data_IF_250089429957
#
_entry.id   IF_250089429957
#
_cell.length_a   1.000
_cell.length_b   1.000
_cell.length_c   1.000
_cell.angle_alpha   90.00
_cell.angle_beta   90.00
_cell.angle_gamma   90.00
#
_symmetry.space_group_name_H-M   'P 1'
#
loop_
_entity.id
_entity.type
_entity.pdbx_description
1 polymer ?
#
# COMPACT_ATOMS: atom_id res chain seq x y z
N UNK A 1 -28.55 6.96 -20.53
CA UNK A 1 -27.29 7.53 -20.37
C UNK A 1 -26.21 7.25 -21.45
N UNK A 2 -25.17 7.71 -21.56
CA UNK A 2 -23.80 7.83 -22.47
C UNK A 2 -23.12 6.47 -21.41
N UNK A 3 -22.52 5.76 -22.35
CA UNK A 3 -21.87 5.13 -21.70
C UNK A 3 -20.72 5.27 -20.51
N UNK A 4 -20.68 6.26 -20.42
CA UNK A 4 -19.38 6.81 -19.40
C UNK A 4 -19.89 8.31 -18.73
N UNK A 5 -21.43 8.36 -18.18
CA UNK A 5 -21.93 9.42 -17.45
C UNK A 5 -21.25 9.09 -15.89
N UNK A 6 -21.78 10.23 -15.41
CA UNK A 6 -20.88 10.51 -14.26
C UNK A 6 -21.84 9.03 -13.41
N UNK A 7 -21.79 8.63 -12.56
CA UNK A 7 -22.49 7.68 -11.34
C UNK A 7 -23.05 8.56 -10.52
N UNK A 8 -23.57 9.99 -10.28
CA UNK A 8 -24.57 10.40 -9.17
C UNK A 8 -25.15 11.97 -9.94
N UNK A 9 -25.98 12.39 -9.72
CA UNK A 9 -26.56 13.37 -10.56
C UNK A 9 -26.61 14.47 -9.85
N UNK A 10 -26.45 14.84 -8.42
CA UNK A 10 -25.88 16.31 -8.58
C UNK A 10 -24.90 16.52 -7.48
N UNK A 11 -24.75 17.73 -6.64
CA UNK A 11 -23.02 17.73 -6.26
C UNK A 11 -23.40 17.61 -4.95
N UNK A 12 -22.08 16.23 -4.57
CA UNK A 12 -22.84 16.36 -3.50
C UNK A 12 -22.01 16.76 -1.82
N UNK A 13 -21.50 18.01 -2.37
CA UNK A 13 -21.25 18.92 -1.64
C UNK A 13 -21.73 20.01 -1.36
N UNK A 14 -23.25 20.42 -1.95
CA UNK A 14 -24.08 20.90 -2.64
C UNK A 14 -25.39 21.17 -1.03
N UNK A 15 -24.96 21.52 -0.08
CA UNK A 15 -25.84 22.33 0.94
C UNK A 15 -25.50 23.43 1.90
N UNK A 16 -24.37 24.37 1.05
CA UNK A 16 -23.77 25.28 0.99
C UNK A 16 -24.90 26.67 0.73
N UNK A 17 -25.00 27.61 1.29
CA UNK A 17 -26.07 28.61 1.12
C UNK A 17 -25.62 29.01 -0.37
N UNK A 18 -25.96 29.89 -0.42
CA UNK A 18 -26.18 30.65 -2.26
C UNK A 18 -24.94 31.69 -2.10
N UNK A 19 -24.70 32.08 -1.17
CA UNK A 19 -23.48 32.71 -0.66
C UNK A 19 -22.20 32.36 -0.66
N UNK A 20 -22.27 31.02 -0.54
CA UNK A 20 -20.75 30.57 -0.69
C UNK A 20 -20.85 29.37 -2.02
N UNK A 21 -21.66 29.28 -3.12
CA UNK A 21 -21.54 29.02 -4.39
C UNK A 21 -21.05 30.11 -5.13
N UNK A 22 -21.08 31.21 -4.65
CA UNK A 22 -20.32 32.61 -5.56
C UNK A 22 -19.07 32.86 -5.35
N UNK A 23 -18.54 32.10 -4.26
CA UNK A 23 -16.94 31.66 -3.74
C UNK A 23 -16.51 30.53 -4.55
N UNK A 24 -17.32 29.49 -4.87
CA UNK A 24 -16.88 28.15 -5.01
C UNK A 24 -17.33 28.02 -6.47
N UNK A 25 -17.80 28.63 -7.15
CA UNK A 25 -17.74 29.18 -8.95
C UNK A 25 -16.52 29.89 -9.63
N UNK A 26 -15.62 30.37 -8.69
CA UNK A 26 -14.86 30.92 -8.96
C UNK A 26 -13.38 30.11 -8.71
N UNK A 27 -13.99 28.85 -8.27
CA UNK A 27 -12.69 28.06 -7.28
C UNK A 27 -12.30 26.81 -8.31
N UNK A 28 -12.83 26.81 -9.17
CA UNK A 28 -12.30 25.36 -10.17
C UNK A 28 -11.03 24.58 -10.16
N UNK A 29 -9.86 25.92 -10.01
CA UNK A 29 -8.85 25.53 -10.03
C UNK A 29 -7.72 25.09 -8.61
N UNK A 30 -9.09 24.61 -7.42
CA UNK A 30 -8.84 24.28 -6.06
C UNK A 30 -9.40 23.17 -5.38
N UNK A 31 -10.12 22.32 -6.70
CA UNK A 31 -10.40 20.80 -6.02
C UNK A 31 -8.84 20.09 -6.61
N UNK A 32 -8.18 20.50 -7.31
CA UNK A 32 -6.92 19.73 -7.74
C UNK A 32 -5.51 19.98 -6.75
N UNK A 33 -5.00 18.93 -6.36
CA UNK A 33 -3.44 19.07 -5.48
C UNK A 33 -2.87 20.10 -6.33
N UNK A 34 -2.27 20.91 -5.15
CA UNK A 34 -1.09 21.53 -5.50
C UNK A 34 0.15 21.47 -6.50
N UNK A 35 0.50 20.31 -6.71
CA UNK A 35 1.33 19.68 -7.42
C UNK A 35 1.41 18.26 -7.48
N UNK A 36 1.91 18.07 -8.29
CA UNK A 36 1.63 16.04 -8.78
C UNK A 36 3.06 15.58 -8.26
N UNK A 37 3.88 14.63 -8.64
CA UNK A 37 4.84 13.73 -9.15
C UNK A 37 4.40 12.78 -10.47
N UNK A 38 4.73 12.81 -11.77
CA UNK A 38 4.50 11.91 -12.90
C UNK A 38 5.79 11.12 -12.77
N UNK A 39 5.80 10.21 -12.46
CA UNK A 39 6.51 8.46 -12.63
C UNK A 39 6.33 8.25 -14.45
N UNK A 40 7.14 8.98 -15.20
CA UNK A 40 7.68 8.55 -16.71
C UNK A 40 8.38 7.77 -16.65
N UNK A 41 8.12 6.04 -16.96
CA UNK A 41 9.02 4.83 -17.01
C UNK A 41 9.83 4.66 -16.18
N UNK A 42 9.74 4.61 -15.42
CA UNK A 42 10.84 4.17 -14.23
C UNK A 42 11.33 5.24 -13.23
N UNK A 43 11.28 6.41 -14.12
CA UNK A 43 12.27 7.41 -13.30
C UNK A 43 11.24 8.34 -12.43
N UNK A 44 11.89 9.16 -11.43
CA UNK A 44 11.19 10.01 -10.55
C UNK A 44 11.05 11.05 -11.36
N UNK A 45 9.97 11.66 -12.29
CA UNK A 45 9.66 12.95 -13.20
C UNK A 45 9.89 14.24 -11.89
N UNK A 46 9.77 14.90 -12.63
CA UNK A 46 9.82 16.59 -12.32
C UNK A 46 8.07 16.89 -11.67
N UNK A 47 8.17 17.57 -10.63
CA UNK A 47 6.96 18.20 -9.84
C UNK A 47 6.27 19.31 -11.21
N UNK A 48 5.02 18.71 -11.13
CA UNK A 48 4.02 19.37 -12.20
C UNK A 48 3.23 19.88 -11.45
N UNK A 49 2.59 21.25 -11.88
CA UNK A 49 1.14 21.85 -11.49
C UNK A 49 0.65 20.80 -11.38
N UNK A 50 -0.47 20.36 -10.48
CA UNK A 50 -1.84 19.65 -11.22
C UNK A 50 -2.86 19.95 -11.60
N UNK A 51 -3.47 21.40 -11.55
CA UNK A 51 -4.49 22.34 -12.43
C UNK A 51 -3.83 22.09 -13.98
N UNK A 52 -2.28 22.16 -14.05
CA UNK A 52 -2.26 22.54 -15.57
C UNK A 52 -2.32 21.25 -16.55
N UNK A 53 -2.13 20.31 -15.67
CA UNK A 53 -2.11 18.54 -15.80
C UNK A 53 -3.12 17.75 -16.42
N UNK A 54 -3.62 16.90 -17.06
CA UNK A 54 -4.84 15.77 -16.89
C UNK A 54 -3.71 14.56 -16.38
N UNK A 55 -2.52 14.18 -16.83
CA UNK A 55 -1.45 13.37 -16.49
C UNK A 55 -1.67 13.23 -14.77
N UNK A 56 -1.79 14.13 -14.23
CA UNK A 56 -1.71 14.34 -12.55
C UNK A 56 -3.04 13.89 -12.46
N UNK A 57 -4.25 13.65 -12.55
CA UNK A 57 -5.66 13.09 -12.55
C UNK A 57 -4.88 11.44 -12.42
N UNK A 58 -4.95 10.84 -13.82
CA UNK A 58 -4.26 9.80 -14.06
C UNK A 58 -3.50 8.95 -13.19
N UNK A 59 -2.76 9.95 -12.61
CA UNK A 59 -1.34 9.65 -11.79
C UNK A 59 -1.59 9.36 -10.18
N UNK A 60 -2.71 10.42 -10.13
CA UNK A 60 -2.97 10.05 -8.79
C UNK A 60 -4.15 9.23 -8.01
N UNK A 61 -4.51 8.29 -9.68
CA UNK A 61 -5.81 7.50 -9.62
C UNK A 61 -5.45 5.99 -10.00
N UNK A 62 -3.86 6.51 -10.45
CA UNK A 62 -3.15 5.10 -10.93
C UNK A 62 -3.19 4.23 -9.96
N UNK A 63 -4.46 2.98 -10.73
CA UNK A 63 -3.71 1.56 -9.59
C UNK A 63 -2.83 0.34 -10.89
N UNK A 64 -2.14 1.14 -11.78
CA UNK A 64 -1.29 -0.03 -12.51
C UNK A 64 -0.31 -0.79 -12.02
N UNK A 65 0.24 -0.35 -11.12
CA UNK A 65 1.34 -1.40 -10.33
C UNK A 65 0.88 -2.46 -9.67
N UNK A 66 -0.42 -2.43 -9.72
CA UNK A 66 -1.48 -3.47 -8.75
C UNK A 66 -2.16 -4.44 -9.98
N UNK A 67 -2.46 -3.95 -11.05
CA UNK A 67 -3.36 -4.69 -12.23
C UNK A 67 -1.95 -5.51 -12.57
N UNK A 68 -0.51 -4.62 -12.86
CA UNK A 68 0.43 -5.66 -13.21
C UNK A 68 0.76 -6.93 -12.61
N UNK A 69 0.43 -6.97 -11.16
CA UNK A 69 0.19 -8.33 -10.37
C UNK A 69 -1.02 -8.81 -9.78
N UNK A 70 -2.26 -8.66 -10.88
CA UNK A 70 -3.70 -9.05 -10.32
C UNK A 70 -3.17 -10.48 -10.29
N UNK A 71 -3.09 -11.11 -11.48
CA UNK A 71 -3.43 -12.83 -11.03
C UNK A 71 -2.68 -13.77 -9.71
N UNK A 72 -1.57 -12.89 -8.93
CA UNK A 72 -0.93 -13.04 -7.56
C UNK A 72 -1.65 -12.30 -6.51
N UNK A 73 -2.76 -11.65 -6.51
CA UNK A 73 -3.56 -10.19 -5.63
C UNK A 73 -3.92 -11.78 -4.99
N UNK A 74 -4.74 -12.99 -5.21
CA UNK A 74 -5.35 -14.14 -3.77
C UNK A 74 -4.30 -14.26 -3.19
N UNK A 75 -3.13 -14.15 -3.32
CA UNK A 75 -2.04 -14.35 -2.58
C UNK A 75 -1.59 -13.03 -1.11
N UNK A 76 -2.40 -12.37 -1.43
CA UNK A 76 -2.28 -10.64 -1.22
C UNK A 76 -3.53 -10.79 -0.28
N UNK A 77 -4.68 -11.28 -1.06
CA UNK A 77 -6.10 -10.84 -0.24
C UNK A 77 -6.98 -11.54 -0.79
N UNK A 78 -8.52 -11.85 -0.47
CA UNK A 78 -9.43 -12.16 -1.09
C UNK A 78 -10.58 -10.92 -1.93
N UNK A 79 -11.14 -11.79 -2.82
CA UNK A 79 -11.92 -11.05 -3.53
C UNK A 79 -13.19 -10.56 -3.09
N UNK A 80 -13.09 -9.93 -1.80
CA UNK A 80 -14.44 -9.66 -1.29
C UNK A 80 -13.81 -8.23 -0.97
N UNK A 81 -15.08 -7.35 -0.26
CA UNK A 81 -14.77 -5.85 -0.29
C UNK A 81 -14.20 -5.74 1.27
N UNK A 82 -13.57 -4.69 1.14
CA UNK A 82 -13.40 -3.95 2.65
C UNK A 82 -14.15 -3.75 3.76
N UNK A 83 -13.35 -4.44 4.98
CA UNK A 83 -14.68 -4.46 6.08
C UNK A 83 -14.73 -3.05 6.45
N UNK A 84 -15.87 -2.62 7.08
CA UNK A 84 -16.06 -1.58 7.46
C UNK A 84 -14.77 -0.56 8.72
N UNK A 85 -14.89 0.80 8.85
CA UNK A 85 -14.08 1.55 9.80
C UNK A 85 -13.71 1.50 11.48
N UNK A 86 -15.30 0.50 11.59
CA UNK A 86 -15.58 0.25 12.82
C UNK A 86 -14.32 -0.68 13.21
N UNK A 87 -14.70 -2.10 12.40
CA UNK A 87 -13.90 -3.18 12.46
C UNK A 87 -12.52 -2.81 12.42
N UNK A 88 -12.06 -1.91 11.48
CA UNK A 88 -10.71 -2.24 11.49
C UNK A 88 -9.99 -1.48 12.95
N UNK A 89 -11.17 -0.89 13.72
CA UNK A 89 -10.60 0.30 14.59
C UNK A 89 -10.61 -1.15 15.76
N UNK A 90 -11.40 -1.64 15.94
CA UNK A 90 -11.76 -3.11 16.92
C UNK A 90 -10.80 -3.89 16.43
N UNK A 91 -9.77 -4.01 15.10
CA UNK A 91 -8.86 -4.93 15.29
C UNK A 91 -7.99 -4.46 15.23
N UNK A 92 -7.95 -3.26 16.13
CA UNK A 92 -6.75 -2.42 16.51
C UNK A 92 -5.59 -2.07 15.57
N UNK A 93 -6.13 -1.70 14.37
CA UNK A 93 -5.39 -1.16 12.96
C UNK A 93 -5.66 0.07 12.73
N UNK A 94 -4.60 0.41 13.30
CA UNK A 94 -4.35 2.58 12.90
C UNK A 94 -4.63 2.80 11.43
N UNK A 95 -5.33 3.29 11.63
CA UNK A 95 -5.63 3.86 9.90
C UNK A 95 -4.73 5.26 9.39
N UNK A 96 -4.04 4.92 8.59
CA UNK A 96 -3.36 5.63 7.85
C UNK A 96 -3.33 6.67 7.17
N UNK A 97 -3.22 7.99 6.91
CA UNK A 97 -3.59 8.24 5.41
C UNK A 97 -2.43 8.46 4.32
N UNK A 98 -2.77 8.04 3.49
CA UNK A 98 -1.72 7.79 2.05
C UNK A 98 -2.56 8.08 0.71
N UNK A 99 -1.62 9.57 0.27
CA UNK A 99 -2.43 10.01 -1.18
C UNK A 99 -2.50 9.06 -2.22
N UNK A 100 -1.65 7.95 -2.00
CA UNK A 100 -1.33 7.00 -3.09
C UNK A 100 -2.61 5.85 -3.44
N UNK A 101 -3.35 6.18 -4.29
CA UNK A 101 -4.35 4.95 -4.94
C UNK A 101 -3.87 3.56 -4.84
N UNK A 102 -2.39 3.21 -5.06
CA UNK A 102 -2.13 2.35 -5.19
C UNK A 102 -2.12 1.40 -3.94
N UNK A 103 -2.06 2.46 -2.47
CA UNK A 103 -1.70 2.10 -1.32
C UNK A 103 -3.44 1.67 -0.63
N UNK A 104 -4.10 2.51 -1.41
CA UNK A 104 -5.18 2.32 -0.48
C UNK A 104 -5.62 0.86 -0.40
N UNK A 105 -6.10 0.60 0.73
CA UNK A 105 -6.76 -0.92 1.52
C UNK A 105 -5.87 -1.64 1.99
N UNK A 106 -4.63 -1.38 1.29
CA UNK A 106 -2.84 -2.20 1.72
C UNK A 106 -3.30 -1.89 3.60
N UNK A 107 -2.48 -3.20 3.76
CA UNK A 107 -2.31 -2.74 5.53
C UNK A 107 -1.05 -3.98 5.68
N UNK A 108 -1.08 -3.10 6.75
CA UNK A 108 0.89 -4.06 7.54
C UNK A 108 0.46 -3.89 9.07
N UNK A 109 1.22 -5.04 8.94
CA UNK A 109 1.66 -5.07 10.83
C UNK A 109 2.91 -4.30 11.22
N UNK A 110 2.88 -3.55 12.24
CA UNK A 110 2.10 -2.99 13.20
C UNK A 110 1.64 -1.81 12.22
N UNK A 111 2.08 -1.07 11.39
CA UNK A 111 1.43 0.32 10.78
C UNK A 111 0.19 0.29 10.36
N UNK A 112 -0.65 -0.38 10.14
CA UNK A 112 -2.13 0.21 9.98
C UNK A 112 -2.45 -0.10 8.79
N UNK A 113 -3.67 0.20 8.41
CA UNK A 113 -4.50 0.35 7.25
C UNK A 113 -4.27 1.59 6.72
N UNK A 114 -4.04 1.40 5.20
CA UNK A 114 -3.52 2.89 4.68
C UNK A 114 -4.34 3.18 3.59
N UNK A 115 -5.26 4.16 4.03
CA UNK A 115 -6.27 4.28 3.08
C UNK A 115 -6.22 6.38 2.57
N UNK A 116 -6.20 6.50 1.27
CA UNK A 116 -6.77 7.21 0.35
C UNK A 116 -7.44 8.14 0.84
N UNK A 117 -7.56 9.58 1.04
CA UNK A 117 -8.89 10.09 1.15
C UNK A 117 -9.66 10.84 0.39
N UNK A 118 -11.20 10.87 0.24
CA UNK A 118 -11.92 10.70 -0.67
C UNK A 118 -11.40 12.30 -1.30
N UNK A 119 -10.83 12.40 -2.37
CA UNK A 119 -10.24 13.71 -3.16
C UNK A 119 -11.59 14.36 -3.44
N UNK A 120 -11.91 16.15 -3.11
CA UNK A 120 -12.78 16.71 -3.38
C UNK A 120 -13.29 16.42 -5.32
N UNK A 121 -12.32 16.39 -5.70
CA UNK A 121 -12.62 16.52 -7.09
C UNK A 121 -13.40 15.44 -7.72
N UNK A 122 -13.53 14.08 -6.65
CA UNK A 122 -14.37 12.84 -7.08
C UNK A 122 -15.73 13.01 -6.78
N UNK A 123 -15.94 14.00 -5.76
CA UNK A 123 -17.92 14.19 -5.37
C UNK A 123 -18.24 15.92 -6.40
N UNK A 124 -17.35 16.32 -7.03
CA UNK A 124 -17.90 17.08 -8.30
C UNK A 124 -18.24 16.26 -9.32
N UNK A 125 -19.94 16.41 -9.64
CA UNK A 125 -20.24 15.76 -11.09
C UNK A 125 -19.43 16.46 -12.25
N UNK A 126 -19.57 17.78 -12.25
CA UNK A 126 -19.15 18.35 -13.32
C UNK A 126 -17.25 17.65 -13.90
N UNK A 127 -16.33 17.71 -12.91
CA UNK A 127 -15.37 17.10 -12.55
C UNK A 127 -15.15 15.85 -13.50
N UNK A 128 -16.17 14.72 -13.50
CA UNK A 128 -16.37 13.23 -13.59
C UNK A 128 -16.74 13.72 -15.36
N UNK A 129 -17.73 14.40 -15.50
CA UNK A 129 -17.54 15.26 -17.44
C UNK A 129 -16.70 15.42 -18.32
N UNK A 130 -16.05 16.24 -17.51
CA UNK A 130 -15.17 17.14 -18.09
C UNK A 130 -13.59 16.27 -18.18
N UNK A 131 -13.26 15.23 -17.20
CA UNK A 131 -12.16 14.88 -17.54
C UNK A 131 -11.94 13.45 -17.51
N UNK A 132 -13.21 12.68 -16.66
CA UNK A 132 -13.21 11.04 -16.46
C UNK A 132 -13.88 10.55 -17.85
N UNK A 133 -15.04 11.27 -18.24
CA UNK A 133 -15.73 10.30 -19.38
C UNK A 133 -15.12 9.86 -20.57
N UNK A 134 -14.18 10.33 -21.04
CA UNK A 134 -12.89 9.96 -21.86
C UNK A 134 -12.51 9.15 -21.47
N UNK A 135 -11.76 9.27 -20.28
CA UNK A 135 -10.88 8.18 -20.19
C UNK A 135 -11.15 7.37 -19.33
N UNK A 136 -11.16 5.95 -19.71
CA UNK A 136 -12.05 5.32 -19.40
C UNK A 136 -11.40 4.19 -18.17
N UNK A 137 -10.10 4.09 -18.11
CA UNK A 137 -9.14 3.69 -17.23
C UNK A 137 -9.26 4.59 -15.77
N UNK A 138 -8.80 6.26 -16.01
CA UNK A 138 -9.22 6.74 -14.90
C UNK A 138 -10.59 6.51 -14.21
N UNK A 139 -11.67 6.78 -15.10
CA UNK A 139 -13.00 6.34 -14.32
C UNK A 139 -13.33 4.83 -13.78
N UNK A 140 -12.74 4.25 -14.53
CA UNK A 140 -13.05 2.40 -13.92
C UNK A 140 -12.14 2.43 -12.61
N UNK A 141 -11.06 3.23 -12.37
CA UNK A 141 -10.43 3.24 -11.02
C UNK A 141 -11.22 4.45 -10.18
N UNK A 142 -11.87 5.33 -10.73
CA UNK A 142 -12.70 6.15 -10.07
C UNK A 142 -13.67 5.80 -9.28
N UNK A 143 -14.23 5.11 -10.41
CA UNK A 143 -15.65 4.11 -9.57
C UNK A 143 -15.33 3.22 -8.08
N UNK A 144 -14.27 2.75 -8.82
CA UNK A 144 -14.22 1.70 -7.98
C UNK A 144 -13.28 2.24 -6.93
N UNK A 145 -12.52 2.99 -6.19
CA UNK A 145 -12.48 3.44 -5.53
C UNK A 145 -13.31 4.19 -4.26
N UNK A 146 -14.49 5.11 -5.42
CA UNK A 146 -15.74 5.47 -4.20
C UNK A 146 -16.68 4.27 -3.98
N UNK A 147 -17.02 2.89 -4.66
CA UNK A 147 -16.99 1.76 -4.23
C UNK A 147 -16.48 1.26 -2.81
N UNK A 148 -15.21 1.41 -2.89
CA UNK A 148 -14.68 1.18 -1.76
C UNK A 148 -15.21 1.66 -0.46
N UNK A 149 -14.81 3.03 -0.64
CA UNK A 149 -15.55 4.11 0.36
C UNK A 149 -16.84 3.27 1.53
N UNK A 150 -18.17 3.21 0.12
CA UNK A 150 -19.27 3.08 0.11
C UNK A 150 -18.86 1.43 1.26
N UNK A 151 -18.22 0.69 1.33
CA UNK A 151 -18.06 -0.85 1.86
C UNK A 151 -17.05 -0.56 3.01
N UNK A 152 -16.45 0.83 3.12
CA UNK A 152 -15.51 1.53 4.41
C UNK A 152 -16.86 2.03 4.99
N UNK A 153 -17.34 2.76 5.10
CA UNK A 153 -18.51 3.65 5.63
C UNK A 153 -19.75 3.19 5.45
N UNK A 154 -20.64 2.13 6.54
CA UNK A 154 -21.68 1.33 6.71
C UNK A 154 -22.72 2.04 7.62
N UNK A 155 -21.83 2.50 8.51
CA UNK A 155 -22.43 2.77 9.52
C UNK A 155 -22.58 4.50 9.86
N UNK A 156 -23.92 5.10 10.57
CA UNK A 156 -23.23 6.42 11.15
C UNK A 156 -21.99 6.30 12.08
N UNK A 157 -21.44 5.75 12.88
CA UNK A 157 -20.05 5.84 13.69
C UNK A 157 -19.23 5.16 12.46
N UNK A 158 -18.66 4.73 11.27
CA UNK A 158 -18.08 5.09 10.22
C UNK A 158 -17.81 5.98 10.11
N UNK A 159 -18.72 6.63 9.59
CA UNK A 159 -18.75 8.13 9.33
C UNK A 159 -18.67 9.02 10.33
N UNK A 160 -18.76 8.95 11.50
CA UNK A 160 -17.44 9.71 12.17
C UNK A 160 -16.24 9.80 12.63
N UNK A 161 -15.88 8.16 12.63
CA UNK A 161 -14.65 7.99 12.26
C UNK A 161 -13.60 8.65 10.95
N UNK A 162 -14.28 8.32 10.07
CA UNK A 162 -13.82 8.62 9.07
C UNK A 162 -13.57 10.41 8.69
N UNK A 163 -14.65 11.45 9.59
CA UNK A 163 -14.43 12.73 9.54
C UNK A 163 -13.83 12.79 10.49
N UNK A 164 -13.02 12.16 11.47
CA UNK A 164 -12.27 12.24 12.40
C UNK A 164 -10.28 12.20 11.89
N UNK A 165 -10.66 11.32 11.04
CA UNK A 165 -9.46 10.82 10.29
C UNK A 165 -9.09 11.49 9.02
N UNK A 166 -10.34 12.44 8.55
CA UNK A 166 -10.01 13.33 7.82
C UNK A 166 -10.23 12.66 6.37
N UNK A 167 -10.55 11.25 5.91
CA UNK A 167 -10.61 10.56 4.78
C UNK A 167 -11.70 11.24 4.26
N UNK A 168 -12.42 11.97 4.75
CA UNK A 168 -14.23 12.51 3.86
C UNK A 168 -13.92 13.82 4.23
N UNK A 169 -14.75 14.55 3.81
CA UNK A 169 -14.42 16.57 3.17
C UNK A 169 -15.73 16.66 4.78
N UNK A 170 -15.17 17.68 5.32
CA UNK A 170 -15.49 17.72 6.92
C UNK A 170 -17.19 18.61 6.34
N UNK A 171 -17.70 19.70 5.78
CA UNK A 171 -18.67 19.61 5.06
C UNK A 171 -19.87 19.03 4.52
N UNK A 172 -19.41 17.45 4.71
CA UNK A 172 -20.19 16.27 3.93
C UNK A 172 -20.92 16.20 5.33
N UNK A 173 -22.32 15.46 5.10
CA UNK A 173 -23.88 15.32 5.93
C UNK A 173 -23.88 13.74 5.87
N UNK A 174 -24.37 13.00 7.19
CA UNK A 174 -24.48 11.67 6.91
C UNK A 174 -25.78 11.62 5.98
N UNK A 175 -26.33 12.21 5.56
CA UNK A 175 -27.46 12.47 4.68
C UNK A 175 -27.15 12.26 3.45
N UNK A 176 -25.97 13.43 2.81
CA UNK A 176 -25.96 13.19 2.01
C UNK A 176 -24.55 12.12 1.10
N UNK A 177 -24.18 11.65 2.25
CA UNK A 177 -23.39 10.27 2.11
C UNK A 177 -24.52 9.28 2.04
N UNK A 178 -25.55 9.24 2.51
CA UNK A 178 -26.37 8.14 2.19
C UNK A 178 -27.31 8.56 1.06
N UNK A 179 -27.31 9.76 0.20
CA UNK A 179 -27.77 9.72 -0.90
C UNK A 179 -26.88 9.53 -2.01
N UNK A 180 -25.13 9.37 -2.06
CA UNK A 180 -24.38 9.25 -2.64
C UNK A 180 -24.66 8.13 -2.59
N UNK A 181 -23.98 7.08 -1.66
CA UNK A 181 -23.81 5.32 -1.86
C UNK A 181 -25.12 5.00 -2.13
N UNK A 182 -26.50 5.56 -2.17
CA UNK A 182 -27.71 5.05 -2.62
C UNK A 182 -27.82 5.11 -4.69
N UNK A 183 -26.89 6.25 -4.79
CA UNK A 183 -26.65 6.65 -6.83
C UNK A 183 -25.67 6.00 -7.17
N UNK A 184 -24.90 5.32 -6.27
CA UNK A 184 -23.56 4.80 -6.29
C UNK A 184 -23.86 3.43 -7.13
N UNK A 185 -24.42 2.81 -5.88
CA UNK A 185 -25.13 1.43 -5.86
C UNK A 185 -25.91 1.01 -6.88
N UNK A 186 -26.55 1.89 -7.07
CA UNK A 186 -28.08 1.85 -8.28
C UNK A 186 -27.72 2.01 -9.24
N UNK A 187 -26.58 2.53 -9.42
CA UNK A 187 -26.13 3.06 -10.74
C UNK A 187 -24.71 2.32 -11.30
N UNK A 188 -24.39 1.00 -10.21
CA UNK A 188 -23.14 -0.28 -10.39
C UNK A 188 -23.10 -0.90 -11.39
N UNK A 189 -21.72 -0.62 -12.48
CA UNK A 189 -21.85 -1.53 -13.35
C UNK A 189 -20.45 -2.44 -13.23
N UNK A 190 -20.00 -3.67 -13.09
CA UNK A 190 -19.74 -4.51 -12.94
C UNK A 190 -18.09 -4.23 -13.80
N UNK A 191 -18.54 -4.19 -14.93
CA UNK A 191 -18.00 -3.97 -15.89
C UNK A 191 -17.17 -2.88 -16.19
N UNK A 192 -17.58 -1.65 -15.24
CA UNK A 192 -17.18 -0.42 -15.63
C UNK A 192 -16.15 0.09 -14.09
N UNK A 193 -15.59 -1.43 -13.59
CA UNK A 193 -15.16 -1.06 -12.22
C UNK A 193 -13.43 -1.54 -12.65
N UNK A 194 -12.31 -1.71 -12.18
CA UNK A 194 -10.93 -1.71 -11.83
C UNK A 194 -10.89 -3.13 -11.61
N UNK A 195 -10.12 -3.52 -12.22
CA UNK A 195 -9.95 -5.21 -11.67
C UNK A 195 -9.19 -4.87 -10.08
N UNK A 196 -8.78 -3.77 -9.88
CA UNK A 196 -7.61 -4.08 -8.71
C UNK A 196 -8.92 -4.12 -7.47
N UNK A 197 -9.82 -3.13 -7.78
CA UNK A 197 -11.07 -3.22 -6.36
C UNK A 197 -12.03 -4.30 -6.54
N UNK A 198 -11.83 -4.99 -7.05
CA UNK A 198 -12.38 -6.59 -6.44
C UNK A 198 -12.10 -6.98 -5.72
N UNK A 199 -10.95 -6.86 -5.53
CA UNK A 199 -10.03 -7.15 -4.03
C UNK A 199 -10.39 -5.86 -3.07
N UNK A 200 -10.91 -6.11 -1.97
CA UNK A 200 -10.96 -4.97 -0.79
C UNK A 200 -9.31 -5.13 -0.40
N UNK A 201 -9.09 -5.57 0.66
CA UNK A 201 -8.02 -5.46 2.25
C UNK A 201 -6.75 -6.38 1.70
N UNK A 202 -5.49 -5.70 1.00
CA UNK A 202 -4.33 -6.47 0.91
C UNK A 202 -3.64 -6.26 1.96
N UNK A 203 -2.63 -7.29 1.90
CA UNK A 203 -1.54 -7.37 2.75
C UNK A 203 -0.17 -7.16 2.27
N UNK A 204 0.12 -6.11 3.14
CA UNK A 204 1.64 -5.43 1.96
C UNK A 204 2.89 -6.52 2.26
N UNK A 205 2.70 -7.49 3.61
CA UNK A 205 3.85 -8.38 3.77
C UNK A 205 3.64 -9.32 2.53
N UNK A 206 2.66 -9.80 2.16
CA UNK A 206 2.31 -10.98 0.68
C UNK A 206 2.73 -9.91 -0.39
N UNK A 207 2.44 -8.85 -0.46
CA UNK A 207 2.51 -7.97 -1.41
C UNK A 207 4.12 -7.62 -1.87
N UNK A 208 4.72 -7.59 -0.99
CA UNK A 208 6.44 -7.14 -0.93
C UNK A 208 6.92 -9.15 -1.65
N UNK A 209 6.16 -10.21 -0.91
CA UNK A 209 6.78 -11.25 -1.31
C UNK A 209 6.60 -11.69 -3.11
N UNK A 210 4.99 -11.43 -3.17
CA UNK A 210 5.32 -11.25 -4.82
C UNK A 210 6.01 -10.39 -5.59
N UNK A 211 6.42 -8.92 -5.10
CA UNK A 211 7.20 -8.23 -5.65
C UNK A 211 8.57 -9.39 -5.79
N UNK A 212 9.16 -9.57 -4.59
CA UNK A 212 10.56 -10.02 -4.63
C UNK A 212 10.92 -11.53 -5.29
N UNK A 213 9.55 -12.06 -5.46
CA UNK A 213 9.22 -13.70 -6.74
C UNK A 213 9.61 -13.35 -8.11
N UNK A 214 9.27 -11.84 -8.44
CA UNK A 214 9.25 -11.46 -9.54
C UNK A 214 10.59 -10.73 -10.06
N UNK A 215 11.55 -10.19 -8.98
CA UNK A 215 13.04 -9.77 -9.07
C UNK A 215 13.23 -8.35 -8.41
N UNK A 216 12.26 -8.00 -7.81
CA UNK A 216 12.16 -6.47 -6.85
C UNK A 216 12.46 -6.49 -5.76
N UNK A 217 14.08 -6.21 -5.82
CA UNK A 217 14.19 -6.18 -4.41
C UNK A 217 13.90 -5.42 -3.14
N UNK A 218 13.39 -4.12 -3.36
CA UNK A 218 12.52 -3.29 -2.48
C UNK A 218 11.27 -3.90 -2.48
N UNK A 219 10.55 -5.07 -3.45
CA UNK A 219 9.63 -5.66 -2.73
C UNK A 219 8.40 -4.53 -3.13
N UNK A 220 6.77 -4.24 -2.75
CA UNK A 220 5.96 -3.54 -3.17
C UNK A 220 6.10 -2.38 -2.65
N UNK A 221 6.28 -2.21 -1.65
CA UNK A 221 6.74 -0.90 -0.50
C UNK A 221 8.00 -1.35 0.28
N UNK A 222 8.91 -0.56 0.38
CA UNK A 222 10.03 -1.00 1.49
C UNK A 222 9.79 -0.99 3.23
N UNK A 223 9.66 -2.31 3.58
CA UNK A 223 8.97 -3.00 4.56
C UNK A 223 9.92 -1.97 6.07
N UNK A 224 11.10 -1.50 5.73
CA UNK A 224 11.88 -0.42 6.68
C UNK A 224 11.71 0.65 6.49
N UNK A 225 11.76 1.29 7.40
CA UNK A 225 11.96 2.76 6.88
C UNK A 225 13.56 3.43 7.46
N UNK A 226 13.74 2.39 8.42
CA UNK A 226 15.36 2.31 8.38
C UNK A 226 16.15 1.27 8.60
N UNK A 227 17.72 1.31 8.25
CA UNK A 227 18.49 0.17 8.22
C UNK A 227 18.59 -0.62 9.58
N UNK A 228 18.19 0.19 10.77
CA UNK A 228 18.37 -0.52 12.01
C UNK A 228 17.12 -1.31 12.43
N UNK A 229 16.06 -1.06 12.26
CA UNK A 229 14.88 -1.50 11.43
C UNK A 229 14.60 -2.70 11.15
N UNK A 230 15.39 -3.01 9.94
CA UNK A 230 15.88 -3.95 8.92
C UNK A 230 16.35 -5.13 10.10
N UNK A 231 17.51 -4.60 10.75
CA UNK A 231 18.34 -5.65 11.08
C UNK A 231 17.83 -6.06 12.61
N UNK A 232 16.81 -5.36 13.64
CA UNK A 232 16.45 -5.97 14.51
C UNK A 232 15.33 -7.03 14.53
N UNK A 233 14.57 -6.71 12.56
CA UNK A 233 13.06 -7.50 12.50
C UNK A 233 14.05 -8.75 12.03
N UNK A 234 15.07 -8.86 11.40
CA UNK A 234 15.89 -10.06 10.77
C UNK A 234 16.62 -11.04 11.67
N UNK A 235 17.18 -10.73 12.94
CA UNK A 235 18.07 -10.77 14.02
C UNK A 235 17.05 -11.54 14.87
N UNK A 236 16.34 -10.70 15.12
CA UNK A 236 14.69 -11.83 16.51
C UNK A 236 14.72 -13.29 15.98
N UNK A 237 14.37 -13.71 14.69
CA UNK A 237 13.89 -15.37 14.32
C UNK A 237 15.16 -15.70 14.21
N UNK A 238 16.50 -14.80 13.96
CA UNK A 238 17.98 -15.34 13.84
C UNK A 238 18.16 -16.08 15.17
N UNK A 239 17.58 -15.16 16.08
CA UNK A 239 18.11 -15.37 17.70
C UNK A 239 17.30 -16.61 18.36
N UNK A 240 16.19 -16.65 17.86
CA UNK A 240 15.24 -18.09 18.37
C UNK A 240 15.96 -19.26 17.90
N UNK A 241 15.98 -19.18 16.30
CA UNK A 241 16.44 -20.26 15.89
C UNK A 241 17.82 -20.78 16.67
N UNK A 242 18.68 -19.96 17.29
CA UNK A 242 19.99 -20.01 17.54
C UNK A 242 19.84 -20.92 18.72
N UNK A 243 19.12 -20.30 19.45
CA UNK A 243 18.83 -21.05 20.88
C UNK A 243 17.54 -22.24 20.73
N UNK A 244 17.03 -22.34 20.16
CA UNK A 244 16.46 -23.69 19.53
C UNK A 244 17.55 -24.88 19.37
N UNK A 245 18.70 -24.40 18.30
CA UNK A 245 19.53 -25.33 17.45
C UNK A 245 20.19 -25.54 19.13
N UNK A 246 20.99 -24.92 19.93
CA UNK A 246 21.86 -24.84 21.43
C UNK A 246 20.57 -25.54 22.08
N UNK A 247 19.78 -25.92 22.13
CA UNK A 247 18.96 -26.32 23.11
C UNK A 247 18.70 -28.05 22.76
N UNK A 248 18.80 -28.14 21.29
CA UNK A 248 18.78 -29.26 20.50
C UNK A 248 20.44 -29.92 20.70
N UNK A 249 21.13 -29.43 20.93
CA UNK A 249 22.41 -29.45 21.16
C UNK A 249 23.18 -30.06 22.00
N UNK A 250 22.13 -29.25 23.51
CA UNK A 250 22.21 -29.39 25.07
C UNK A 250 21.59 -30.98 24.86
N UNK A 251 20.37 -31.36 24.74
CA UNK A 251 19.83 -32.59 24.40
C UNK A 251 20.65 -33.79 23.56
N UNK A 252 21.45 -33.31 22.98
CA UNK A 252 22.21 -34.19 21.97
C UNK A 252 23.30 -34.65 22.96
N UNK A 253 23.69 -33.76 23.61
CA UNK A 253 24.74 -34.08 24.38
C UNK A 253 24.54 -34.69 25.49
N UNK A 254 23.26 -34.92 26.03
CA UNK A 254 22.93 -35.86 27.01
C UNK A 254 22.63 -36.76 26.71
N UNK A 255 22.20 -37.25 25.69
CA UNK A 255 22.03 -38.33 24.88
C UNK A 255 23.84 -39.15 24.80
N UNK A 256 24.64 -38.63 24.49
CA UNK A 256 25.95 -39.26 23.96
C UNK A 256 26.10 -39.66 25.57
N UNK A 257 25.80 -38.90 26.70
CA UNK A 257 26.25 -39.36 28.32
C UNK A 257 26.07 -40.70 28.73
N UNK A 258 24.73 -40.92 27.51
CA UNK A 258 24.03 -42.24 28.41
C UNK A 258 24.70 -43.54 27.81
N UNK A 259 24.92 -44.95 28.16
CA UNK A 259 25.47 -45.69 27.71
C UNK A 259 24.86 -46.36 26.64
N UNK A 260 23.40 -46.14 26.30
CA UNK A 260 22.77 -46.57 25.42
C UNK A 260 22.73 -46.43 23.98
N UNK A 261 23.10 -44.62 24.16
CA UNK A 261 23.25 -43.95 22.55
C UNK A 261 24.65 -43.71 22.37
N UNK A 262 25.25 -43.67 23.67
CA UNK A 262 27.25 -43.44 23.66
C UNK A 262 27.44 -44.83 22.61
N UNK A 263 26.80 -45.59 22.80
CA UNK A 263 27.52 -46.70 21.79
C UNK A 263 27.24 -47.03 20.50
N UNK A 264 25.86 -46.48 20.58
CA UNK A 264 25.60 -46.89 18.60
C UNK A 264 26.41 -45.58 18.02
N UNK A 265 27.01 -46.63 17.03
CA UNK A 265 27.86 -45.64 16.16
C UNK A 265 27.19 -44.46 14.74
N UNK A 266 26.02 -45.18 14.79
CA UNK A 266 24.77 -44.15 14.16
C UNK A 266 24.72 -42.23 14.77
N UNK A 267 24.30 -43.12 15.90
CA UNK A 267 23.91 -41.70 16.79
C UNK A 267 25.29 -41.08 17.29
N UNK A 268 26.87 -41.41 16.96
CA UNK A 268 27.82 -40.55 17.28
C UNK A 268 27.80 -39.73 16.10
N UNK A 269 28.03 -40.31 14.62
CA UNK A 269 28.15 -39.39 13.32
C UNK A 269 26.74 -37.95 12.91
N UNK A 270 25.78 -39.08 13.61
CA UNK A 270 24.61 -38.15 13.63
C UNK A 270 25.12 -36.44 14.35
N UNK A 271 25.70 -36.94 15.69
CA UNK A 271 26.34 -36.70 17.01
C UNK A 271 27.66 -34.98 16.06
N UNK A 272 28.36 -35.61 15.93
CA UNK A 272 29.39 -34.98 15.33
C UNK A 272 28.73 -34.36 14.14
N UNK A 273 28.21 -34.27 13.04
CA UNK A 273 27.49 -33.24 12.29
C UNK A 273 26.64 -32.39 12.74
N UNK A 274 25.54 -32.90 13.62
CA UNK A 274 24.68 -31.37 14.20
C UNK A 274 25.53 -30.86 14.77
N UNK A 275 26.77 -30.84 15.89
CA UNK A 275 27.81 -29.85 16.02
C UNK A 275 28.17 -29.03 15.12
N UNK A 276 28.36 -29.72 14.40
CA UNK A 276 28.91 -28.64 13.34
C UNK A 276 28.17 -27.81 12.20
N UNK A 277 26.99 -28.27 12.30
CA UNK A 277 25.86 -27.98 11.74
C UNK A 277 25.34 -26.44 12.87
N UNK A 278 25.44 -26.81 14.07
CA UNK A 278 25.22 -26.06 15.39
C UNK A 278 26.18 -24.42 15.23
N UNK A 279 27.09 -24.86 15.16
CA UNK A 279 28.35 -23.99 14.88
C UNK A 279 28.32 -22.63 13.87
N UNK A 280 28.09 -23.57 12.37
CA UNK A 280 28.17 -22.48 11.35
C UNK A 280 26.79 -22.10 10.99
N UNK A 281 25.96 -22.80 11.22
CA UNK A 281 24.57 -22.11 10.91
C UNK A 281 24.03 -20.82 11.18
N UNK A 282 24.39 -20.21 12.93
CA UNK A 282 24.03 -19.22 13.36
C UNK A 282 24.43 -18.31 13.01
N UNK A 283 26.60 -18.11 12.27
CA UNK A 283 27.44 -17.50 11.71
C UNK A 283 26.89 -17.29 10.65
N UNK A 284 26.00 -18.56 9.60
CA UNK A 284 25.72 -18.50 8.47
C UNK A 284 24.65 -17.38 8.13
N UNK A 285 23.62 -17.75 9.16
CA UNK A 285 22.24 -16.51 9.12
C UNK A 285 22.53 -14.87 9.27
N UNK A 286 23.57 -15.07 10.31
CA UNK A 286 24.16 -13.35 10.59
C UNK A 286 24.87 -13.13 9.12
N UNK A 287 26.12 -13.80 8.65
CA UNK A 287 26.46 -13.25 7.70
C UNK A 287 25.10 -13.18 6.17
N UNK A 288 24.38 -13.76 6.22
CA UNK A 288 23.47 -13.73 5.23
C UNK A 288 22.82 -12.53 5.43
N UNK A 289 22.24 -12.32 6.55
CA UNK A 289 21.57 -10.51 6.69
C UNK A 289 22.59 -9.60 6.56
N UNK A 290 23.77 -9.50 6.54
CA UNK A 290 25.11 -8.55 6.48
C UNK A 290 25.04 -8.09 4.99
N UNK A 291 25.30 -9.63 4.66
CA UNK A 291 25.45 -9.55 3.06
C UNK A 291 23.95 -8.92 1.99
N UNK A 292 23.12 -9.09 2.57
CA UNK A 292 21.32 -8.30 2.45
C UNK A 292 21.80 -6.63 2.67
N UNK A 293 21.88 -6.33 3.68
CA UNK A 293 22.77 -4.98 3.91
C UNK A 293 23.10 -4.42 3.23
N UNK A 294 24.08 -4.91 3.13
CA UNK A 294 25.42 -4.31 2.28
C UNK A 294 24.80 -4.08 0.49
N UNK A 295 24.38 -5.20 0.09
CA UNK A 295 23.36 -4.61 -1.08
C UNK A 295 22.87 -3.75 -1.54
N UNK A 296 21.61 -3.48 -0.30
CA UNK A 296 20.76 -2.54 -0.27
C UNK A 296 21.60 -1.19 -0.49
N UNK A 297 22.99 -1.54 0.70
CA UNK A 297 23.60 0.14 0.85
C UNK A 297 24.11 0.37 -0.34
N UNK A 298 24.86 -0.82 -0.72
CA UNK A 298 25.40 -0.08 -2.27
C UNK A 298 24.74 0.30 -3.26
N UNK A 299 23.53 -0.66 -3.08
CA UNK A 299 22.41 -0.14 -4.24
C UNK A 299 22.01 1.12 -3.72
N UNK A 300 21.83 1.62 -2.92
CA UNK A 300 21.70 3.13 -2.96
C UNK A 300 22.54 4.56 -2.86
N UNK A 301 23.68 3.73 -2.56
CA UNK A 301 25.22 4.35 -2.54
C UNK A 301 24.83 5.04 -4.02
N UNK A 302 25.28 3.94 -4.90
CA UNK A 302 25.27 3.95 -6.62
C UNK A 302 24.17 4.95 -7.18
N UNK A 303 22.88 4.46 -6.22
CA UNK A 303 21.54 5.51 -6.81
C UNK A 303 21.86 6.94 -6.39
N UNK A 304 22.59 7.04 -5.15
CA UNK A 304 23.07 8.63 -5.18
C UNK A 304 23.86 8.95 -5.91
N UNK A 305 25.26 8.29 -6.29
CA UNK A 305 26.37 8.69 -6.94
C UNK A 305 25.98 9.46 -8.65
N UNK A 306 25.24 8.40 -8.72
CA UNK A 306 24.57 8.25 -10.51
C UNK A 306 23.44 9.89 -10.38
N UNK A 307 22.37 10.06 -9.11
CA UNK A 307 21.83 11.02 -9.01
C UNK A 307 22.90 12.21 -9.17
N UNK A 308 23.78 12.22 -8.28
CA UNK A 308 24.98 13.73 -8.17
C UNK A 308 26.19 13.81 -9.39
N UNK A 309 25.99 13.02 -9.94
CA UNK A 309 26.51 12.94 -11.29
C UNK A 309 25.64 13.68 -12.40
N UNK A 310 24.24 13.38 -12.40
CA UNK A 310 23.47 14.35 -13.23
C UNK A 310 23.26 15.52 -12.67
N UNK A 311 23.31 16.26 -11.84
CA UNK A 311 23.33 17.46 -11.36
C UNK A 311 24.27 17.98 -11.81
N UNK A 312 25.90 17.51 -11.79
CA UNK A 312 26.88 18.61 -11.75
C UNK A 312 26.83 18.65 -13.11
N UNK A 313 26.30 17.75 -14.28
CA UNK A 313 26.74 18.17 -15.60
C UNK A 313 25.43 18.71 -16.28
N UNK A 314 25.01 19.49 -15.53
CA UNK A 314 23.80 20.51 -15.82
C UNK A 314 22.73 19.77 -16.61
N UNK A 315 21.73 18.63 -16.33
CA UNK A 315 20.93 18.04 -15.72
C UNK A 315 19.87 19.04 -15.29
N UNK A 316 18.63 19.32 -15.75
CA UNK A 316 18.01 20.29 -15.25
C UNK A 316 17.52 19.90 -13.87
N UNK A 317 17.22 20.00 -12.92
CA UNK A 317 16.99 19.60 -11.19
C UNK A 317 15.75 19.34 -10.95
N UNK A 318 15.11 17.94 -10.86
CA UNK A 318 13.95 17.61 -10.80
C UNK A 318 13.40 18.19 -9.73
N UNK A 319 12.65 19.30 -9.58
CA UNK A 319 12.68 20.06 -8.09
C UNK A 319 12.17 19.32 -7.01
N UNK A 320 12.62 19.68 -6.31
CA UNK A 320 12.29 18.45 -4.70
C UNK A 320 11.77 17.47 -4.93
#
# INVERSE_FOLDING_TARGET
MAAWDPPFDSKVLGHLDQAVQAVVASRAPSLLPASCRIRISGRQGGLNIAAASPACTEADLSVKRLNDIYDWLWLAGRPMPPRPLNYQQSASREIVLDERADMHLVWAVPRGIFLKPIPRYLLDHDFWRAHLADRKDCYKSALGFLLSYTALIQHESDFFIAKEKRLIPENMTWESWIGLVRQLLTNKDDNKIDIRYRYGELRLSRLNKVYWVRGFARGYCFPYQTYGEMFTANLGPVGVATVYIALVLTAMQLGLATPQLANDPMFQRASYGFVVFSILAPVGLVSAVAVIFLFFFFYNWIATVIFGRKVTRGGSIPVV
#
